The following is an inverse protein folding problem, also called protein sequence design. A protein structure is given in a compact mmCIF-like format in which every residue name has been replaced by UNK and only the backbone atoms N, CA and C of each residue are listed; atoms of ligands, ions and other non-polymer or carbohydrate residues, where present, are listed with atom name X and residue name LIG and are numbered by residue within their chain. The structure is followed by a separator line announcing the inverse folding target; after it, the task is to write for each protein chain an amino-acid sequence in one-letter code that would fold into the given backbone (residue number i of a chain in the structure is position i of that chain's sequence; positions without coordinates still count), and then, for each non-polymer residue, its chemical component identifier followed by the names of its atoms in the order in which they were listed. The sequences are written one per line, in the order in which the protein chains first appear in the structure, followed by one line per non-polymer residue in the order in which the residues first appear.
data_IF_837985695327
#
_entry.id   IF_837985695327
#
_cell.length_a   1.000
_cell.length_b   1.000
_cell.length_c   1.000
_cell.angle_alpha   90.00
_cell.angle_beta   90.00
_cell.angle_gamma   90.00
#
_symmetry.space_group_name_H-M   'P 1'
#
loop_
_entity.id
_entity.type
_entity.pdbx_description
1 polymer ?
#
# COMPACT_ATOMS: atom_id res chain seq x y z
N UNK A 1 -9.92 2.28 -9.07
CA UNK A 1 -10.41 0.71 -9.83
C UNK A 1 -9.69 -0.61 -9.44
N UNK A 2 -10.92 -0.83 -8.79
CA UNK A 2 -10.34 -2.38 -8.49
C UNK A 2 -10.38 -3.70 -9.42
N UNK A 3 -9.41 -3.93 -9.93
CA UNK A 3 -9.85 -5.29 -10.57
C UNK A 3 -10.36 -6.71 -10.16
N UNK A 4 -11.88 -6.10 -10.12
CA UNK A 4 -12.26 -7.67 -9.50
C UNK A 4 -11.57 -8.61 -10.44
N UNK A 5 -11.27 -9.78 -9.77
CA UNK A 5 -10.70 -10.84 -10.78
C UNK A 5 -12.08 -11.49 -11.22
N UNK A 6 -11.61 -11.91 -12.59
CA UNK A 6 -12.91 -12.36 -13.78
C UNK A 6 -13.82 -13.71 -13.01
N UNK A 7 -14.91 -13.45 -11.97
CA UNK A 7 -15.52 -14.43 -11.38
C UNK A 7 -15.35 -15.67 -12.53
N UNK A 8 -14.90 -16.65 -11.87
CA UNK A 8 -15.08 -17.99 -12.60
C UNK A 8 -16.37 -18.32 -13.48
N UNK A 9 -16.27 -18.19 -14.50
CA UNK A 9 -17.56 -18.52 -14.81
C UNK A 9 -17.35 -20.30 -14.88
N UNK A 10 -18.96 -20.51 -14.72
CA UNK A 10 -19.56 -21.90 -14.29
C UNK A 10 -18.95 -22.94 -15.29
N UNK A 11 -18.35 -23.82 -14.48
CA UNK A 11 -17.60 -25.08 -15.44
C UNK A 11 -18.96 -25.99 -15.93
N UNK A 12 -19.02 -26.60 -17.31
CA UNK A 12 -19.50 -27.00 -17.99
C UNK A 12 -20.11 -27.85 -17.56
N UNK A 13 -21.38 -28.67 -17.11
CA UNK A 13 -21.57 -29.83 -16.81
C UNK A 13 -21.05 -31.06 -16.98
N UNK A 14 -19.98 -31.74 -16.67
CA UNK A 14 -19.03 -33.18 -16.90
C UNK A 14 -17.48 -32.66 -17.37
N UNK A 15 -17.20 -31.54 -17.34
CA UNK A 15 -15.74 -31.18 -17.11
C UNK A 15 -14.89 -31.71 -16.31
N UNK A 16 -13.93 -32.85 -16.41
CA UNK A 16 -12.85 -33.42 -15.16
C UNK A 16 -12.27 -32.46 -14.79
N UNK A 17 -12.29 -31.67 -13.38
CA UNK A 17 -11.52 -30.95 -12.81
C UNK A 17 -10.00 -31.00 -12.54
N UNK A 18 -9.74 -31.68 -12.52
CA UNK A 18 -8.69 -32.06 -12.80
C UNK A 18 -7.99 -31.52 -14.52
N UNK A 19 -8.28 -32.44 -15.20
CA UNK A 19 -8.07 -32.11 -16.98
C UNK A 19 -8.23 -30.23 -17.56
N UNK A 20 -9.32 -29.72 -16.64
CA UNK A 20 -9.71 -28.27 -16.62
C UNK A 20 -7.62 -27.42 -16.25
N UNK A 21 -7.94 -28.17 -14.57
CA UNK A 21 -6.63 -27.18 -13.75
C UNK A 21 -5.40 -27.35 -14.81
N UNK A 22 -5.20 -28.50 -15.00
CA UNK A 22 -3.95 -28.65 -16.01
C UNK A 22 -3.92 -28.33 -17.01
N UNK A 23 -4.86 -27.99 -18.08
CA UNK A 23 -4.75 -27.23 -19.51
C UNK A 23 -5.11 -25.67 -18.73
N UNK A 24 -5.43 -25.12 -17.92
CA UNK A 24 -5.53 -23.55 -17.27
C UNK A 24 -3.87 -23.33 -16.44
N UNK A 25 -3.29 -24.26 -15.77
CA UNK A 25 -2.02 -24.87 -14.88
C UNK A 25 -0.48 -24.38 -16.17
N UNK A 26 -1.29 -25.00 -17.81
CA UNK A 26 -0.06 -25.37 -19.04
C UNK A 26 -0.12 -24.00 -19.62
N UNK A 27 -1.32 -23.72 -19.54
CA UNK A 27 -1.81 -22.06 -20.49
C UNK A 27 -0.77 -20.92 -19.53
N UNK A 28 -1.42 -21.05 -18.34
CA UNK A 28 -0.29 -19.55 -17.18
C UNK A 28 0.61 -19.72 -17.33
N UNK A 29 1.55 -21.01 -17.36
CA UNK A 29 3.00 -21.39 -17.15
C UNK A 29 3.19 -20.65 -18.92
N UNK A 30 2.61 -20.26 -19.71
CA UNK A 30 3.45 -20.38 -21.16
C UNK A 30 3.64 -19.18 -20.80
N UNK A 31 1.69 -18.32 -20.44
CA UNK A 31 1.71 -16.96 -20.50
C UNK A 31 2.34 -16.21 -19.59
N UNK A 32 2.60 -16.97 -18.27
CA UNK A 32 3.78 -17.01 -16.55
C UNK A 32 4.29 -15.43 -17.07
N UNK A 33 5.44 -15.87 -18.33
CA UNK A 33 6.26 -14.69 -18.45
C UNK A 33 5.86 -13.18 -18.84
N UNK A 34 4.85 -13.53 -19.75
CA UNK A 34 4.02 -11.84 -20.00
C UNK A 34 3.89 -11.36 -18.70
N UNK A 35 2.97 -12.25 -17.90
CA UNK A 35 2.18 -11.74 -16.20
C UNK A 35 3.69 -11.13 -15.52
N UNK A 36 4.48 -11.62 -15.13
CA UNK A 36 5.63 -11.67 -14.42
C UNK A 36 6.40 -10.52 -15.37
N UNK A 37 6.84 -10.35 -16.26
CA UNK A 37 7.07 -9.16 -17.07
C UNK A 37 6.28 -7.41 -16.60
N UNK A 38 4.64 -8.33 -16.82
CA UNK A 38 3.77 -6.59 -16.56
C UNK A 38 4.13 -6.32 -15.23
N UNK A 39 4.22 -7.20 -14.11
CA UNK A 39 4.16 -7.08 -12.64
C UNK A 39 5.65 -6.41 -12.61
N UNK A 40 6.59 -6.88 -12.91
CA UNK A 40 8.07 -6.14 -12.97
C UNK A 40 7.88 -4.42 -13.52
N UNK A 41 7.13 -4.26 -14.76
CA UNK A 41 6.60 -3.27 -15.18
C UNK A 41 6.07 -2.29 -14.30
N UNK A 42 4.59 -2.13 -14.16
CA UNK A 42 3.88 -1.88 -12.65
C UNK A 42 4.94 -1.69 -11.26
N UNK A 43 5.18 -2.74 -11.28
CA UNK A 43 6.19 -2.12 -9.93
C UNK A 43 7.55 -1.37 -9.91
N UNK A 44 7.92 -1.30 -11.27
CA UNK A 44 8.75 -0.10 -11.92
C UNK A 44 8.46 1.02 -12.00
N UNK A 45 7.27 1.15 -12.55
CA UNK A 45 6.32 2.56 -12.38
C UNK A 45 5.51 2.78 -10.95
N UNK A 46 5.56 2.31 -10.31
CA UNK A 46 5.24 2.10 -9.24
C UNK A 46 6.49 2.93 -7.97
N UNK A 47 7.40 2.60 -8.03
CA UNK A 47 8.77 2.79 -7.63
C UNK A 47 8.64 4.39 -7.91
N UNK A 48 8.76 4.85 -8.98
CA UNK A 48 9.26 6.08 -9.40
C UNK A 48 7.79 6.86 -9.02
N UNK A 49 6.54 6.71 -8.59
CA UNK A 49 5.61 7.53 -8.26
C UNK A 49 4.66 6.95 -6.94
N UNK A 50 5.41 7.36 -5.74
CA UNK A 50 4.73 7.43 -4.66
C UNK A 50 4.18 8.24 -3.88
N UNK A 51 2.84 7.73 -3.87
CA UNK A 51 1.85 8.65 -3.28
C UNK A 51 1.70 8.36 -1.87
N UNK A 52 1.94 9.09 -0.99
CA UNK A 52 1.90 8.95 0.53
C UNK A 52 0.67 9.45 1.05
N UNK A 53 0.05 9.26 1.66
CA UNK A 53 -0.61 9.74 3.03
C UNK A 53 -0.17 10.54 4.37
N UNK A 54 -0.03 11.39 4.52
CA UNK A 54 0.87 12.19 5.60
C UNK A 54 -0.54 12.07 6.97
N UNK A 55 -0.33 11.02 8.05
CA UNK A 55 -1.33 11.19 9.12
C UNK A 55 0.02 11.88 10.14
N UNK A 56 -0.22 13.15 10.41
CA UNK A 56 0.53 13.63 10.90
C UNK A 56 0.15 13.90 12.51
N UNK A 57 0.59 13.29 13.81
CA UNK A 57 0.12 13.40 15.23
C UNK A 57 0.18 14.25 15.99
N UNK A 58 1.77 14.65 15.98
CA UNK A 58 2.66 15.18 17.13
C UNK A 58 4.21 15.79 16.41
N UNK A 59 5.14 15.99 17.11
CA UNK A 59 6.40 16.49 16.72
C UNK A 59 6.60 16.13 15.45
N UNK A 60 6.74 14.49 15.29
CA UNK A 60 7.38 14.15 14.51
C UNK A 60 7.32 14.25 12.50
N UNK A 61 5.28 14.98 13.15
CA UNK A 61 4.47 15.51 11.95
C UNK A 61 5.60 16.60 11.18
N UNK A 62 6.52 17.34 11.94
CA UNK A 62 7.51 18.10 11.65
C UNK A 62 8.77 17.76 11.08
N UNK A 63 8.89 16.52 11.52
CA UNK A 63 9.92 15.48 10.91
C UNK A 63 10.16 15.41 9.57
N UNK A 64 8.29 14.94 9.23
CA UNK A 64 8.38 14.50 8.10
C UNK A 64 7.49 15.74 7.17
N UNK A 65 7.49 16.85 7.48
CA UNK A 65 6.72 18.51 6.77
C UNK A 65 8.70 18.64 5.88
N UNK A 66 9.55 18.47 7.05
CA UNK A 66 10.91 18.80 6.79
C UNK A 66 11.48 17.60 5.96
N UNK A 67 11.09 16.07 5.68
CA UNK A 67 11.26 15.72 4.27
C UNK A 67 11.23 15.81 3.12
N UNK A 68 9.88 16.69 2.89
CA UNK A 68 9.18 17.31 1.89
C UNK A 68 9.98 18.69 1.61
N UNK A 69 10.44 19.40 2.48
CA UNK A 69 10.94 20.56 2.45
C UNK A 69 12.43 20.50 1.04
N UNK A 70 12.77 21.69 0.70
CA UNK A 70 13.83 21.85 0.06
C UNK A 70 15.19 21.35 0.46
N UNK A 71 15.34 21.31 2.24
CA UNK A 71 16.73 20.47 2.09
C UNK A 71 16.84 19.00 1.69
N UNK A 72 15.64 18.16 1.83
CA UNK A 72 15.51 16.78 1.57
C UNK A 72 14.78 16.55 0.27
N UNK A 73 13.67 17.63 -0.23
CA UNK A 73 13.69 17.31 -1.45
C UNK A 73 12.68 16.05 -2.07
N UNK A 74 11.83 15.15 -0.78
CA UNK A 74 11.31 14.07 -1.15
C UNK A 74 10.57 14.27 -2.99
N UNK A 75 10.11 15.14 -3.36
CA UNK A 75 9.22 15.33 -4.20
C UNK A 75 10.22 14.98 -5.69
N UNK A 76 11.79 15.54 -5.92
CA UNK A 76 12.36 15.07 -6.85
C UNK A 76 12.57 13.38 -7.29
N UNK A 77 12.10 12.86 -6.28
CA UNK A 77 11.98 11.39 -6.41
C UNK A 77 10.68 10.97 -7.22
N UNK A 78 9.58 11.85 -6.86
CA UNK A 78 8.22 11.55 -7.52
C UNK A 78 7.38 11.00 -6.04
N UNK A 79 7.56 11.47 -4.98
CA UNK A 79 6.71 11.23 -3.83
C UNK A 79 6.11 12.50 -3.64
N UNK A 80 4.80 12.13 -3.52
CA UNK A 80 3.73 13.47 -3.87
C UNK A 80 2.75 13.12 -2.67
N UNK A 81 2.65 14.01 -1.87
CA UNK A 81 1.54 13.85 -0.62
C UNK A 81 -0.04 14.02 -1.40
N UNK A 82 -0.49 12.93 -0.91
CA UNK A 82 -1.73 13.38 -1.12
C UNK A 82 -2.57 12.88 0.45
N UNK A 83 -3.79 13.61 0.42
CA UNK A 83 -4.77 14.02 1.93
C UNK A 83 -5.43 12.72 1.50
N UNK A 84 -5.89 11.92 0.24
CA UNK A 84 -7.24 11.23 0.41
C UNK A 84 -6.60 9.61 0.66
N UNK A 85 -7.06 8.99 1.64
CA UNK A 85 -6.27 7.54 1.72
C UNK A 85 -6.95 7.07 0.51
N UNK A 86 -7.83 7.05 -0.11
CA UNK A 86 -8.19 6.29 -1.31
C UNK A 86 -7.32 6.70 -2.71
N UNK A 87 -6.40 7.56 -2.81
CA UNK A 87 -5.43 8.32 -3.39
C UNK A 87 -4.25 7.92 -3.15
N UNK A 88 -3.80 7.19 -2.16
CA UNK A 88 -2.51 6.90 -1.48
C UNK A 88 -1.86 5.96 -1.60
N UNK A 89 -0.82 4.98 -1.24
CA UNK A 89 -0.24 3.87 -1.72
C UNK A 89 0.25 3.35 -0.36
N UNK A 90 0.48 4.47 0.19
CA UNK A 90 1.59 4.39 1.64
C UNK A 90 0.55 5.35 2.77
N UNK A 91 0.63 4.72 3.95
CA UNK A 91 0.38 5.65 4.82
C UNK A 91 1.41 6.39 5.78
N UNK A 92 2.02 7.40 5.82
CA UNK A 92 3.06 7.86 6.76
C UNK A 92 2.32 8.10 8.15
N UNK A 93 2.81 7.55 9.42
CA UNK A 93 1.66 7.68 10.56
C UNK A 93 3.47 8.55 11.29
N UNK A 94 3.15 9.98 11.64
CA UNK A 94 4.24 10.72 12.02
C UNK A 94 3.84 10.98 13.61
N UNK A 95 3.62 10.56 14.88
CA UNK A 95 3.95 11.01 16.23
C UNK A 95 3.05 9.79 16.59
N UNK A 96 2.37 10.24 18.22
CA UNK A 96 2.31 9.51 19.17
C UNK A 96 0.55 9.18 18.91
N UNK A 97 0.12 7.85 18.64
CA UNK A 97 -1.16 7.21 18.66
C UNK A 97 -1.61 7.09 19.86
N UNK A 98 -2.28 8.41 20.16
CA UNK A 98 -3.45 7.78 21.60
C UNK A 98 -4.64 7.24 21.42
N UNK A 99 -4.67 6.01 22.29
CA UNK A 99 -6.21 5.10 21.99
C UNK A 99 -7.30 5.73 21.36
N UNK A 100 -7.84 6.90 21.75
CA UNK A 100 -8.92 7.97 21.01
C UNK A 100 -8.70 8.14 19.43
N UNK A 101 -7.32 8.19 19.32
CA UNK A 101 -7.38 8.55 17.54
C UNK A 101 -6.96 7.14 17.00
N UNK A 102 -6.14 5.95 18.03
CA UNK A 102 -6.24 4.52 17.20
C UNK A 102 -7.90 4.52 16.36
N UNK A 103 -8.97 4.02 16.78
CA UNK A 103 -9.66 3.69 15.48
C UNK A 103 -10.44 5.05 14.38
N UNK A 104 -9.98 6.34 14.74
CA UNK A 104 -9.66 6.81 13.48
C UNK A 104 -8.80 6.40 12.39
N UNK A 105 -7.31 6.27 12.87
CA UNK A 105 -6.20 5.89 12.03
C UNK A 105 -6.97 4.34 11.31
N UNK A 106 -7.11 3.90 12.38
CA UNK A 106 -7.84 2.34 11.71
C UNK A 106 -8.71 2.31 10.55
N UNK A 107 -9.84 3.14 11.04
CA UNK A 107 -10.93 3.88 9.67
C UNK A 107 -10.37 4.41 8.72
N UNK A 108 -9.27 4.94 8.60
CA UNK A 108 -7.93 5.95 7.49
C UNK A 108 -7.55 4.81 6.74
N UNK A 109 -6.84 3.63 7.17
CA UNK A 109 -6.00 2.37 6.79
C UNK A 109 -7.23 2.06 6.36
N UNK A 110 -8.66 1.67 6.62
CA UNK A 110 -9.49 0.37 5.49
C UNK A 110 -9.91 0.91 4.39
N UNK A 111 -9.56 2.67 4.46
CA UNK A 111 -10.15 3.37 3.19
C UNK A 111 -9.05 3.13 1.97
N UNK A 112 -7.65 2.92 2.67
CA UNK A 112 -6.51 2.81 1.84
C UNK A 112 -6.73 1.67 0.36
N UNK A 113 -6.25 1.75 -0.33
CA UNK A 113 -6.43 0.76 -1.48
C UNK A 113 -5.38 -0.22 -1.31
N UNK A 114 -5.61 -1.54 -1.95
CA UNK A 114 -4.41 -2.84 -1.35
C UNK A 114 -3.66 -2.65 -2.99
N UNK A 115 -2.34 -3.05 -1.85
CA UNK A 115 -1.91 -3.58 -0.94
C UNK A 115 -1.62 -2.19 0.28
N UNK A 116 -2.51 -1.91 1.13
CA UNK A 116 -1.95 -1.60 2.10
C UNK A 116 -0.86 -1.40 3.15
N UNK A 117 -0.03 -0.38 2.35
CA UNK A 117 1.56 -0.22 3.38
C UNK A 117 1.60 1.02 4.13
N UNK A 118 2.23 0.60 5.59
CA UNK A 118 2.18 1.99 6.76
C UNK A 118 3.41 2.18 6.91
N UNK A 119 4.10 3.33 6.98
CA UNK A 119 5.66 3.81 7.26
C UNK A 119 5.52 4.26 8.94
N UNK A 120 5.69 3.69 10.11
CA UNK A 120 5.88 4.43 10.79
C UNK A 120 7.62 5.54 11.16
N UNK A 121 7.09 6.95 11.49
CA UNK A 121 7.52 7.57 11.56
C UNK A 121 8.03 8.74 12.85
N UNK A 122 8.91 8.27 13.15
CA UNK A 122 9.54 8.95 14.47
C UNK A 122 9.45 7.92 15.44
N UNK A 123 9.98 8.00 16.43
CA UNK A 123 10.08 7.45 18.23
C UNK A 123 8.97 6.70 18.37
N UNK A 124 7.58 7.70 18.70
CA UNK A 124 7.01 7.42 19.32
C UNK A 124 6.15 6.31 18.80
N UNK A 125 5.96 6.13 17.47
CA UNK A 125 4.70 5.32 16.46
C UNK A 125 5.95 3.93 16.30
N UNK A 126 6.96 4.16 16.58
CA UNK A 126 7.78 2.85 15.95
C UNK A 126 8.11 2.08 17.50
N UNK A 127 8.56 2.78 18.59
CA UNK A 127 8.61 2.02 20.11
C UNK A 127 8.38 2.61 21.37
N UNK A 128 6.89 3.23 20.68
CA UNK A 128 6.02 3.74 21.73
C UNK A 128 6.78 5.20 22.31
N UNK A 129 8.13 5.41 22.17
CA UNK A 129 9.18 6.21 22.77
C UNK A 129 8.70 6.96 24.30
N UNK A 130 8.35 7.95 24.55
CA UNK A 130 7.86 8.14 26.18
C UNK A 130 6.58 7.33 26.72
N UNK A 131 6.20 7.00 26.04
CA UNK A 131 5.15 6.03 26.88
C UNK A 131 5.07 4.82 26.74
N UNK A 132 6.32 4.14 25.55
CA UNK A 132 6.76 3.01 26.41
C UNK A 132 6.56 2.27 27.79
N UNK A 133 6.73 2.96 28.74
CA UNK A 133 6.30 2.41 29.86
C UNK A 133 4.97 2.87 30.97
N UNK A 134 4.11 3.18 30.41
CA UNK A 134 2.53 3.85 30.49
C UNK A 134 1.66 2.87 30.27
#
# INVERSE_FOLDING_TARGET
MGLVAPGSAPLPPGADQTAVLTTVTDELADKGFVVAQADKLVNWARTGSLWPMTFGLACCAVEMIHAYCPRYDLDRFGVVVRASPRQSDVMIVAGTLTNKMAPARRKVSDQMAEPRRVISMGSCPTGGGVYQYC
#
